data_IF_446526587969
#
_entry.id   IF_446526587969
#
_cell.length_a   1.000
_cell.length_b   1.000
_cell.length_c   1.000
_cell.angle_alpha   90.00
_cell.angle_beta   90.00
_cell.angle_gamma   90.00
#
_symmetry.space_group_name_H-M   'P 1'
#
loop_
_entity.id
_entity.type
_entity.pdbx_description
1 polymer ?
#
# COMPACT_ATOMS: atom_id res chain seq x y z
N UNK A 1 -21.30 -22.96 -79.83
CA UNK A 1 -21.29 -23.68 -78.85
C UNK A 1 -20.05 -23.51 -77.67
N UNK A 2 -19.87 -22.24 -76.30
CA UNK A 2 -19.11 -22.56 -75.53
C UNK A 2 -19.51 -23.30 -74.20
N UNK A 3 -18.47 -24.24 -73.76
CA UNK A 3 -19.07 -25.45 -73.01
C UNK A 3 -18.59 -24.38 -71.73
N UNK A 4 -19.61 -24.23 -70.44
CA UNK A 4 -19.11 -23.65 -69.44
C UNK A 4 -18.56 -24.51 -67.97
N UNK A 5 -17.68 -24.20 -67.82
CA UNK A 5 -16.73 -24.88 -66.81
C UNK A 5 -17.07 -24.78 -65.36
N UNK A 6 -17.75 -25.77 -64.59
CA UNK A 6 -18.24 -25.18 -63.62
C UNK A 6 -16.92 -25.64 -62.29
N UNK A 7 -16.69 -24.23 -62.08
CA UNK A 7 -15.78 -24.51 -60.68
C UNK A 7 -16.17 -24.87 -59.51
N UNK A 8 -16.01 -26.11 -59.20
CA UNK A 8 -16.57 -26.68 -57.74
C UNK A 8 -15.66 -25.74 -56.65
N UNK A 9 -16.06 -25.07 -56.00
CA UNK A 9 -15.32 -24.78 -54.98
C UNK A 9 -15.23 -25.32 -53.69
N UNK A 10 -14.02 -26.57 -53.31
CA UNK A 10 -14.12 -27.06 -52.35
C UNK A 10 -13.60 -26.48 -51.35
N UNK A 11 -14.47 -26.29 -50.37
CA UNK A 11 -14.58 -25.73 -48.82
C UNK A 11 -13.96 -26.41 -48.19
N UNK A 12 -12.61 -25.99 -48.29
CA UNK A 12 -11.56 -26.42 -47.37
C UNK A 12 -11.76 -26.75 -46.08
N UNK A 13 -12.76 -27.15 -45.34
CA UNK A 13 -12.83 -27.46 -43.77
C UNK A 13 -11.18 -27.30 -42.98
N UNK A 14 -11.39 -26.08 -42.50
CA UNK A 14 -9.86 -25.77 -41.85
C UNK A 14 -9.98 -26.44 -40.80
N UNK A 15 -9.35 -27.95 -40.32
CA UNK A 15 -9.29 -28.21 -39.40
C UNK A 15 -8.90 -27.66 -38.04
N UNK A 16 -9.99 -27.78 -37.24
CA UNK A 16 -10.14 -26.49 -35.69
C UNK A 16 -8.58 -27.56 -34.97
N UNK A 17 -7.92 -27.27 -34.91
CA UNK A 17 -6.80 -28.05 -33.79
C UNK A 17 -7.78 -28.09 -32.91
N UNK A 18 -7.88 -28.80 -31.86
CA UNK A 18 -8.57 -29.13 -30.72
C UNK A 18 -6.90 -28.50 -29.89
N UNK A 19 -8.01 -27.08 -29.19
CA UNK A 19 -6.66 -26.89 -28.07
C UNK A 19 -6.73 -27.59 -26.45
N UNK A 20 -5.43 -27.99 -26.41
CA UNK A 20 -5.74 -29.02 -24.67
C UNK A 20 -5.88 -28.06 -24.09
N UNK A 21 -7.11 -29.31 -22.95
CA UNK A 21 -7.37 -28.95 -21.96
C UNK A 21 -6.60 -28.13 -21.06
N UNK A 22 -5.19 -28.53 -20.94
CA UNK A 22 -4.20 -27.95 -19.77
C UNK A 22 -3.57 -26.66 -20.11
N UNK A 23 -4.09 -26.25 -21.42
CA UNK A 23 -3.85 -24.51 -21.58
C UNK A 23 -5.21 -23.69 -21.71
N UNK A 24 -6.50 -24.50 -21.21
CA UNK A 24 -7.39 -23.51 -21.08
C UNK A 24 -8.18 -23.16 -19.86
N UNK A 25 -8.54 -21.82 -19.81
CA UNK A 25 -9.21 -21.87 -18.80
C UNK A 25 -10.31 -22.58 -18.76
N UNK A 26 -10.41 -23.70 -17.48
CA UNK A 26 -11.75 -23.76 -17.09
C UNK A 26 -12.86 -23.32 -16.61
N UNK A 27 -14.01 -23.90 -17.58
CA UNK A 27 -15.40 -22.79 -17.55
C UNK A 27 -15.90 -23.11 -15.66
N UNK A 28 -15.37 -23.37 -15.25
CA UNK A 28 -15.64 -23.55 -13.62
C UNK A 28 -14.63 -24.01 -12.48
N UNK A 29 -14.42 -22.72 -11.65
CA UNK A 29 -13.16 -22.68 -10.45
C UNK A 29 -14.22 -22.11 -9.40
N UNK A 30 -13.61 -23.25 -8.07
CA UNK A 30 -14.11 -23.09 -6.80
C UNK A 30 -12.85 -22.31 -6.53
N UNK A 31 -13.17 -21.19 -5.59
CA UNK A 31 -12.17 -20.17 -4.96
C UNK A 31 -12.54 -19.98 -3.70
N UNK A 32 -11.68 -19.20 -2.67
CA UNK A 32 -12.37 -18.70 -1.44
C UNK A 32 -13.55 -17.82 -1.90
N UNK A 33 -13.79 -16.94 -2.69
CA UNK A 33 -14.85 -15.73 -2.50
C UNK A 33 -15.87 -16.50 -3.66
N UNK A 34 -15.60 -17.78 -3.85
CA UNK A 34 -16.92 -18.85 -4.23
C UNK A 34 -16.88 -19.37 -5.78
N UNK A 35 -17.49 -19.74 -6.20
CA UNK A 35 -17.72 -20.36 -7.59
C UNK A 35 -17.26 -19.07 -8.94
N UNK A 36 -16.69 -19.25 -9.15
CA UNK A 36 -16.17 -18.05 -10.22
C UNK A 36 -16.93 -19.14 -11.79
N UNK A 37 -16.91 -18.82 -12.77
CA UNK A 37 -17.86 -19.48 -14.15
C UNK A 37 -16.95 -18.35 -15.11
N UNK A 38 -16.63 -19.39 -16.39
CA UNK A 38 -16.15 -18.54 -17.51
C UNK A 38 -16.85 -19.29 -18.48
N UNK A 39 -16.77 -18.44 -19.88
CA UNK A 39 -17.20 -19.09 -20.92
C UNK A 39 -15.96 -18.72 -21.74
N UNK A 40 -15.30 -19.30 -22.83
CA UNK A 40 -14.60 -18.98 -23.55
C UNK A 40 -13.10 -18.41 -23.30
N UNK A 41 -12.87 -18.70 -21.60
CA UNK A 41 -11.42 -18.15 -21.05
C UNK A 41 -12.39 -16.57 -20.20
N UNK A 42 -13.32 -15.89 -20.97
CA UNK A 42 -13.98 -14.66 -20.24
C UNK A 42 -14.50 -15.32 -19.52
N UNK A 43 -14.63 -14.32 -18.38
CA UNK A 43 -15.30 -14.32 -16.94
C UNK A 43 -16.91 -13.98 -17.14
N UNK A 44 -18.06 -14.63 -16.54
CA UNK A 44 -19.23 -14.28 -16.40
C UNK A 44 -19.22 -12.93 -15.71
N UNK A 45 -20.58 -12.01 -15.68
CA UNK A 45 -20.76 -10.52 -15.49
C UNK A 45 -21.37 -10.38 -13.75
N UNK A 46 -21.04 -11.91 -13.69
CA UNK A 46 -21.20 -12.33 -12.06
C UNK A 46 -20.16 -12.01 -11.64
N UNK A 47 -19.18 -13.44 -12.12
CA UNK A 47 -17.62 -13.45 -11.94
C UNK A 47 -16.89 -12.53 -11.68
N UNK A 48 -17.27 -11.54 -12.85
CA UNK A 48 -16.19 -10.25 -13.13
C UNK A 48 -16.61 -9.72 -12.12
N UNK A 49 -17.74 -9.07 -11.56
CA UNK A 49 -18.34 -7.99 -10.38
C UNK A 49 -17.98 -8.87 -8.75
N UNK A 50 -17.64 -10.19 -8.23
CA UNK A 50 -16.94 -10.57 -7.94
C UNK A 50 -15.38 -10.70 -7.13
N UNK A 51 -14.65 -11.11 -8.96
CA UNK A 51 -13.25 -10.10 -8.67
C UNK A 51 -13.22 -9.04 -8.28
N UNK A 52 -13.87 -7.93 -9.22
CA UNK A 52 -13.93 -6.50 -8.72
C UNK A 52 -13.99 -6.35 -7.61
N UNK A 53 -14.90 -6.71 -6.35
CA UNK A 53 -15.43 -6.38 -5.49
C UNK A 53 -14.15 -6.94 -4.15
N UNK A 54 -13.52 -7.78 -4.45
CA UNK A 54 -12.18 -8.64 -3.83
C UNK A 54 -11.18 -7.75 -4.28
N UNK A 55 -10.76 -7.54 -5.32
CA UNK A 55 -9.44 -6.49 -5.88
C UNK A 55 -9.97 -5.18 -4.75
N UNK A 56 -11.45 -5.02 -4.60
CA UNK A 56 -11.25 -3.70 -4.26
C UNK A 56 -11.08 -3.54 -2.31
N UNK A 57 -11.70 -4.45 -1.83
CA UNK A 57 -11.31 -5.00 -0.56
C UNK A 57 -9.87 -5.05 -0.23
N UNK A 58 -9.48 -6.12 -1.43
CA UNK A 58 -7.83 -6.06 -0.90
C UNK A 58 -7.05 -4.86 -0.92
N UNK A 59 -7.31 -3.66 -1.75
CA UNK A 59 -6.49 -2.51 -2.13
C UNK A 59 -7.22 -1.61 -0.68
N UNK A 60 -8.15 -1.78 0.09
CA UNK A 60 -8.60 -0.94 0.67
C UNK A 60 -8.08 -1.29 2.49
N UNK A 61 -7.83 -3.11 2.05
CA UNK A 61 -6.77 -3.71 3.72
C UNK A 61 -5.24 -3.21 3.59
N UNK A 62 -5.04 -2.96 1.86
CA UNK A 62 -3.38 -2.35 1.61
C UNK A 62 -3.21 -1.09 2.10
N UNK A 63 -4.38 -0.31 1.69
CA UNK A 63 -4.24 1.04 2.06
C UNK A 63 -4.40 1.71 3.29
N UNK A 64 -5.10 0.91 4.08
CA UNK A 64 -5.60 0.81 5.76
C UNK A 64 -3.71 0.55 6.50
N UNK A 65 -3.16 -0.65 5.64
CA UNK A 65 -2.30 -0.96 6.69
C UNK A 65 -1.20 0.01 6.06
N UNK A 66 -0.94 -0.31 4.26
CA UNK A 66 0.06 1.12 4.34
C UNK A 66 -0.10 2.50 5.26
N UNK A 67 -0.79 2.91 5.22
CA UNK A 67 -1.29 4.63 6.34
C UNK A 67 -0.98 4.40 7.32
N UNK A 68 -0.51 3.37 8.28
CA UNK A 68 -1.20 3.41 9.41
C UNK A 68 0.25 3.96 10.27
N UNK A 69 1.52 4.08 9.50
CA UNK A 69 2.62 4.68 10.26
C UNK A 69 2.07 6.68 9.97
N UNK A 70 2.12 6.69 9.18
CA UNK A 70 1.85 8.03 8.46
C UNK A 70 0.57 8.49 9.52
N UNK A 71 -0.67 7.88 9.45
CA UNK A 71 -1.57 8.20 10.81
C UNK A 71 -1.14 8.72 12.30
N UNK A 72 -0.26 7.98 12.41
CA UNK A 72 0.28 7.54 13.34
C UNK A 72 1.10 9.11 13.66
N UNK A 73 2.18 9.42 12.76
CA UNK A 73 2.99 10.19 13.24
C UNK A 73 2.23 11.68 12.99
N UNK A 74 1.07 11.65 11.88
CA UNK A 74 0.37 12.75 11.72
C UNK A 74 -0.50 13.36 13.43
N UNK A 75 -0.60 11.59 14.08
CA UNK A 75 -1.60 11.83 15.51
C UNK A 75 -0.23 12.70 16.13
N UNK A 76 0.86 12.09 16.00
CA UNK A 76 2.04 12.35 17.09
C UNK A 76 2.06 14.46 17.01
N UNK A 77 2.47 14.68 15.19
CA UNK A 77 2.08 15.79 15.06
C UNK A 77 1.13 16.56 15.67
N UNK A 78 -0.45 16.40 15.97
CA UNK A 78 -1.03 16.72 16.15
C UNK A 78 -1.46 16.80 17.70
N UNK A 79 -0.98 15.71 18.45
CA UNK A 79 -0.79 15.88 19.67
C UNK A 79 0.27 17.21 20.49
N UNK A 80 0.93 17.27 19.77
CA UNK A 80 2.27 18.22 19.92
C UNK A 80 1.49 19.58 19.31
N UNK A 81 0.98 20.13 18.47
CA UNK A 81 0.57 21.22 18.45
C UNK A 81 -0.58 21.68 19.53
N UNK A 82 -1.43 20.35 20.14
CA UNK A 82 -2.69 20.61 20.60
C UNK A 82 -2.15 20.89 22.29
N UNK A 83 -0.72 20.71 22.46
CA UNK A 83 -0.20 21.32 23.78
C UNK A 83 0.78 22.55 23.48
N UNK A 84 0.92 22.89 22.25
CA UNK A 84 0.92 24.04 21.75
C UNK A 84 2.71 24.16 21.23
N UNK A 85 3.41 22.79 20.42
CA UNK A 85 4.46 22.93 20.14
C UNK A 85 4.34 22.43 18.96
N UNK A 86 4.58 23.98 17.89
CA UNK A 86 4.08 24.20 16.47
C UNK A 86 5.30 23.14 15.81
N UNK A 87 5.20 22.96 14.31
CA UNK A 87 6.49 22.42 13.62
C UNK A 87 7.33 23.37 13.90
N UNK A 88 8.86 22.81 14.03
CA UNK A 88 10.24 23.54 13.76
C UNK A 88 10.37 23.82 14.91
N UNK A 89 9.61 23.54 16.38
CA UNK A 89 9.68 23.42 17.78
C UNK A 89 9.92 21.89 18.41
N UNK A 90 10.71 21.78 19.47
CA UNK A 90 11.11 20.91 19.94
C UNK A 90 10.11 21.12 21.77
N UNK A 91 9.45 19.77 22.16
CA UNK A 91 9.76 19.68 23.04
C UNK A 91 10.62 18.83 24.07
N UNK A 92 11.01 18.75 25.34
CA UNK A 92 11.91 18.35 25.97
C UNK A 92 11.15 17.69 27.04
N UNK A 93 10.71 16.21 27.09
CA UNK A 93 10.22 15.73 28.70
C UNK A 93 11.33 15.69 29.53
N UNK A 94 11.22 16.39 30.40
CA UNK A 94 12.70 16.33 31.72
C UNK A 94 12.02 15.01 32.69
N UNK A 95 11.31 14.65 32.44
CA UNK A 95 10.85 13.46 33.09
C UNK A 95 11.01 12.27 32.71
N UNK A 96 11.39 10.94 33.36
CA UNK A 96 10.55 9.85 32.65
C UNK A 96 9.32 9.76 32.25
N UNK A 97 9.06 9.14 31.14
CA UNK A 97 7.70 8.53 30.52
C UNK A 97 7.27 7.62 31.96
N UNK A 98 6.42 7.06 31.56
CA UNK A 98 5.43 6.00 32.44
C UNK A 98 4.54 5.61 31.38
N UNK A 99 3.94 4.12 31.69
CA UNK A 99 2.57 3.61 31.21
C UNK A 99 1.54 4.22 30.67
N UNK A 100 1.64 5.44 31.49
CA UNK A 100 0.28 6.34 30.61
C UNK A 100 0.69 7.35 29.94
N UNK A 101 2.07 6.87 29.07
CA UNK A 101 2.23 8.09 28.10
C UNK A 101 1.88 7.34 26.69
N UNK A 102 1.43 8.01 25.82
CA UNK A 102 0.64 7.67 24.74
C UNK A 102 1.50 7.27 23.44
N UNK A 103 2.55 7.35 23.73
CA UNK A 103 3.69 6.44 22.66
C UNK A 103 4.09 5.27 22.63
N UNK A 104 4.28 4.79 21.50
CA UNK A 104 4.31 3.51 20.69
C UNK A 104 5.39 3.06 21.87
N UNK A 105 6.89 3.63 21.41
CA UNK A 105 7.67 3.30 22.11
C UNK A 105 8.28 3.80 22.93
N UNK A 106 7.47 4.72 23.93
CA UNK A 106 8.03 5.20 24.81
C UNK A 106 8.80 4.48 26.29
N UNK A 107 9.87 4.74 26.83
CA UNK A 107 10.14 3.94 27.94
C UNK A 107 10.20 5.05 28.87
N UNK A 108 11.01 4.24 30.35
CA UNK A 108 11.19 4.46 31.54
C UNK A 108 12.60 4.57 31.76
N UNK A 109 13.57 4.84 31.14
CA UNK A 109 15.12 4.77 31.09
C UNK A 109 15.67 6.12 30.90
N UNK A 110 14.98 6.63 29.51
CA UNK A 110 15.69 7.76 29.12
C UNK A 110 14.78 8.63 28.84
N UNK A 111 15.56 10.39 29.11
CA UNK A 111 14.64 11.45 28.52
C UNK A 111 14.34 11.66 27.68
N UNK A 112 13.55 12.34 26.95
CA UNK A 112 13.21 12.38 25.49
C UNK A 112 13.49 14.06 24.68
N UNK A 113 13.61 14.37 23.48
CA UNK A 113 13.17 15.13 22.92
C UNK A 113 12.40 15.32 21.93
N UNK A 114 11.47 16.04 21.15
CA UNK A 114 10.85 15.49 20.24
C UNK A 114 10.19 17.02 19.49
N UNK A 115 10.36 17.15 18.45
CA UNK A 115 9.42 17.47 17.33
C UNK A 115 9.32 17.44 16.04
N UNK A 116 8.73 18.12 15.15
CA UNK A 116 8.46 17.72 13.57
C UNK A 116 8.97 19.02 12.92
N UNK A 117 9.76 18.50 11.77
CA UNK A 117 10.45 19.36 11.22
C UNK A 117 9.64 19.77 9.77
N UNK A 118 9.27 20.70 9.56
CA UNK A 118 8.60 21.22 8.20
C UNK A 118 9.26 22.16 7.21
N UNK A 119 10.05 21.54 6.12
CA UNK A 119 10.76 22.08 5.37
C UNK A 119 9.98 22.80 4.22
N UNK A 120 8.95 23.01 3.98
CA UNK A 120 8.18 23.67 2.89
C UNK A 120 9.25 25.39 2.92
N UNK A 121 9.09 25.93 3.67
CA UNK A 121 9.72 27.21 3.63
C UNK A 121 11.78 26.97 3.36
N UNK A 122 11.94 25.80 2.80
CA UNK A 122 12.81 25.50 2.44
C UNK A 122 14.37 24.90 3.21
N UNK A 123 15.38 24.65 2.74
CA UNK A 123 16.33 24.29 3.85
C UNK A 123 16.60 24.64 5.41
N UNK A 124 17.07 23.72 6.33
CA UNK A 124 16.88 23.94 7.64
C UNK A 124 18.33 23.32 8.26
N UNK A 125 18.92 23.80 9.35
CA UNK A 125 19.89 23.34 9.68
C UNK A 125 19.39 23.27 11.02
N UNK A 126 19.86 21.51 11.55
CA UNK A 126 19.12 21.12 12.55
C UNK A 126 20.95 20.78 13.43
N UNK A 127 20.95 21.37 14.62
CA UNK A 127 21.96 21.40 15.79
C UNK A 127 21.52 20.43 16.82
N UNK A 128 22.41 19.25 16.85
CA UNK A 128 22.00 18.60 17.94
C UNK A 128 22.38 18.82 19.35
N UNK A 129 21.66 18.50 20.37
CA UNK A 129 22.20 18.90 21.68
C UNK A 129 23.53 18.34 21.94
N UNK A 130 24.19 18.49 23.00
CA UNK A 130 25.68 18.08 22.94
C UNK A 130 25.38 16.19 24.27
N UNK A 131 25.68 15.58 23.69
CA UNK A 131 25.68 14.39 24.24
C UNK A 131 24.32 13.66 23.84
N UNK A 132 23.81 14.39 23.14
CA UNK A 132 22.21 13.50 22.88
C UNK A 132 22.43 12.53 21.15
N UNK A 133 21.92 11.44 21.54
CA UNK A 133 22.05 10.88 20.40
C UNK A 133 20.35 10.66 19.78
N UNK A 134 20.14 11.17 18.35
CA UNK A 134 18.61 11.16 18.21
C UNK A 134 18.59 10.61 16.44
N UNK A 135 17.31 10.31 15.97
CA UNK A 135 16.94 9.88 14.46
C UNK A 135 16.35 10.89 13.76
N UNK A 136 16.18 11.18 12.42
CA UNK A 136 15.00 11.63 12.05
C UNK A 136 14.38 11.07 11.11
N UNK A 137 13.28 10.74 11.16
CA UNK A 137 12.36 9.50 9.93
C UNK A 137 11.56 10.81 9.77
N UNK A 138 11.12 10.08 8.69
CA UNK A 138 9.96 10.53 7.50
C UNK A 138 8.79 10.53 8.35
N UNK A 139 7.55 11.00 7.56
CA UNK A 139 6.28 10.74 8.27
C UNK A 139 5.66 9.28 8.46
N UNK A 140 6.58 8.78 7.64
CA UNK A 140 6.18 7.00 7.65
C UNK A 140 6.92 6.20 8.68
N UNK A 141 7.73 7.13 9.26
CA UNK A 141 9.08 6.37 10.66
C UNK A 141 9.96 5.89 9.87
N UNK A 142 9.89 5.92 8.13
CA UNK A 142 11.24 5.70 7.70
C UNK A 142 12.14 6.59 7.88
N UNK A 143 13.42 5.64 8.43
CA UNK A 143 15.06 6.06 8.82
C UNK A 143 15.89 7.15 7.47
N UNK A 144 15.90 8.49 7.71
CA UNK A 144 16.75 9.43 7.07
C UNK A 144 18.22 9.51 7.27
N UNK A 145 18.04 9.33 9.03
CA UNK A 145 19.42 9.77 9.35
C UNK A 145 19.81 9.20 11.01
N UNK A 146 20.81 9.08 11.36
CA UNK A 146 21.03 9.45 12.99
C UNK A 146 21.62 10.71 13.37
N UNK A 147 21.70 11.61 14.40
CA UNK A 147 22.37 12.39 14.80
C UNK A 147 22.95 12.52 15.87
N UNK A 148 24.13 13.31 17.02
CA UNK A 148 24.61 12.91 17.82
C UNK A 148 25.92 12.08 17.82
N UNK A 149 26.59 12.02 19.13
CA UNK A 149 28.06 11.42 19.58
C UNK A 149 29.04 11.61 18.25
#
# INVERSE_FOLDING_TARGET
>A
MKEARTVTTDSAQAERTEIPASITTPDRVESKIGRLQFKDGYPTRETAAKIRDEIDYLHGVEAFMNSIQGVSTYAIRKGLMDIGVNDNQFIIYSGLMDSKSLFLTANADTVYYMGVIDLSNGPMIFESPPEALGVIDDMWFRWITDFGL
#
